data_IF_679865980053
#
_entry.id   IF_679865980053
#
_cell.length_a   1.000
_cell.length_b   1.000
_cell.length_c   1.000
_cell.angle_alpha   90.00
_cell.angle_beta   90.00
_cell.angle_gamma   90.00
#
_symmetry.space_group_name_H-M   'P 1'
#
loop_
_entity.id
_entity.type
_entity.pdbx_description
1 polymer ?
#
# COMPACT_ATOMS: atom_id res chain seq x y z
N UNK A 1 -19.77 42.38 -6.67
CA UNK A 1 -19.02 41.78 -5.10
C UNK A 1 -20.02 41.04 -4.72
N UNK A 2 -20.56 39.64 -4.73
CA UNK A 2 -21.65 39.08 -4.41
C UNK A 2 -21.35 37.43 -4.47
N UNK A 3 -20.68 36.78 -4.95
CA UNK A 3 -20.77 35.31 -4.63
C UNK A 3 -19.94 34.70 -3.93
N UNK A 4 -18.40 35.34 -3.52
CA UNK A 4 -17.69 34.76 -2.16
C UNK A 4 -18.06 35.53 -0.83
N UNK A 5 -18.71 36.13 -0.57
CA UNK A 5 -19.05 36.87 0.54
C UNK A 5 -20.37 35.86 0.56
N UNK A 6 -21.19 35.38 -0.29
CA UNK A 6 -22.66 34.75 0.23
C UNK A 6 -22.03 33.27 0.11
N UNK A 7 -21.05 32.91 -0.05
CA UNK A 7 -20.08 31.48 0.45
C UNK A 7 -19.53 31.65 1.48
N UNK A 8 -19.09 32.77 2.00
CA UNK A 8 -18.51 32.93 3.65
C UNK A 8 -19.31 32.81 4.41
N UNK A 9 -20.50 33.51 4.31
CA UNK A 9 -21.49 33.50 5.22
C UNK A 9 -21.95 32.37 5.41
N UNK A 10 -22.55 31.41 4.61
CA UNK A 10 -23.42 30.56 4.56
C UNK A 10 -22.17 29.49 5.01
N UNK A 11 -20.66 29.27 5.26
CA UNK A 11 -20.06 28.39 5.78
C UNK A 11 -20.11 28.48 7.02
N UNK A 12 -19.67 30.11 7.63
CA UNK A 12 -19.79 30.67 9.12
C UNK A 12 -21.01 30.29 9.96
N UNK A 13 -22.14 30.31 9.14
CA UNK A 13 -23.71 30.20 9.55
C UNK A 13 -23.69 28.31 9.63
N UNK A 14 -23.06 27.65 9.20
CA UNK A 14 -22.71 26.14 9.37
C UNK A 14 -22.02 25.74 10.68
N UNK A 15 -21.26 26.98 11.22
CA UNK A 15 -20.20 26.62 11.96
C UNK A 15 -20.68 26.49 13.14
N UNK A 16 -21.71 27.88 13.70
CA UNK A 16 -22.35 28.34 14.52
C UNK A 16 -23.90 27.28 14.57
N UNK A 17 -23.97 26.56 14.09
CA UNK A 17 -24.95 25.09 14.09
C UNK A 17 -24.92 24.33 14.50
N UNK A 18 -23.33 24.29 14.82
CA UNK A 18 -23.09 22.75 15.85
C UNK A 18 -23.41 22.94 17.27
N UNK A 19 -24.07 22.35 18.52
CA UNK A 19 -24.46 22.31 19.73
C UNK A 19 -23.30 22.31 20.45
N UNK A 20 -22.88 23.34 21.38
CA UNK A 20 -21.46 23.54 22.42
C UNK A 20 -22.00 22.45 23.21
N UNK A 21 -21.12 21.25 23.44
CA UNK A 21 -20.90 20.73 24.27
C UNK A 21 -20.47 21.10 26.05
N UNK A 22 -20.97 21.63 27.11
CA UNK A 22 -20.50 21.98 28.35
C UNK A 22 -20.65 21.24 29.65
N UNK A 23 -19.72 21.15 30.18
CA UNK A 23 -18.77 20.14 31.15
C UNK A 23 -19.29 19.45 32.13
N UNK A 24 -19.34 17.92 32.70
CA UNK A 24 -19.32 17.01 33.24
C UNK A 24 -18.05 16.33 34.13
N UNK A 25 -17.75 16.65 35.25
CA UNK A 25 -17.65 15.79 36.42
C UNK A 25 -16.65 14.73 36.60
N UNK A 26 -15.74 14.55 37.33
CA UNK A 26 -14.95 13.73 37.95
C UNK A 26 -16.05 12.76 38.72
N UNK A 27 -15.35 11.03 38.88
CA UNK A 27 -15.08 10.47 40.28
C UNK A 27 -13.70 9.85 40.14
N UNK A 28 -12.82 9.51 41.43
CA UNK A 28 -12.55 9.13 41.61
C UNK A 28 -11.49 7.67 41.99
N UNK A 29 -10.49 7.72 42.40
CA UNK A 29 -9.27 6.21 42.21
C UNK A 29 -9.65 5.61 42.88
N UNK A 30 -9.14 3.87 42.25
CA UNK A 30 -8.95 3.40 43.87
C UNK A 30 -7.15 2.93 44.01
N UNK A 31 -6.77 2.73 45.55
CA UNK A 31 -5.53 2.78 45.69
C UNK A 31 -3.87 1.81 45.54
N UNK A 32 -3.32 2.41 45.14
CA UNK A 32 -1.44 2.17 45.54
C UNK A 32 -1.84 1.07 47.34
N UNK A 33 -1.45 -0.24 47.02
CA UNK A 33 -0.75 -1.36 48.25
C UNK A 33 0.47 -1.35 48.07
N UNK A 34 1.36 -0.95 48.30
CA UNK A 34 3.02 -1.94 48.50
C UNK A 34 2.77 -2.39 49.54
N UNK A 35 3.79 -3.50 49.83
CA UNK A 35 4.66 -3.91 50.21
C UNK A 35 5.29 -5.56 50.33
N UNK A 36 6.58 -5.66 49.89
CA UNK A 36 6.99 -6.44 50.40
C UNK A 36 6.86 -8.24 49.93
N UNK A 37 7.78 -8.85 49.16
CA UNK A 37 9.09 -9.91 50.02
C UNK A 37 10.03 -9.78 49.12
N UNK A 38 11.44 -9.88 49.27
CA UNK A 38 12.50 -10.09 48.99
C UNK A 38 13.16 -11.51 48.58
N UNK A 39 13.27 -12.24 47.73
CA UNK A 39 14.81 -13.08 47.78
C UNK A 39 15.46 -13.64 46.01
N UNK A 40 16.05 -13.24 45.65
CA UNK A 40 16.80 -13.82 44.34
C UNK A 40 17.80 -15.15 44.57
N UNK A 41 17.85 -16.11 43.70
CA UNK A 41 18.77 -16.72 43.08
C UNK A 41 18.79 -17.58 41.56
N UNK A 42 19.71 -17.44 41.39
CA UNK A 42 19.92 -17.35 39.58
C UNK A 42 19.84 -18.78 39.29
N UNK A 43 19.14 -19.44 38.13
CA UNK A 43 19.50 -20.27 37.27
C UNK A 43 19.02 -19.77 35.91
N UNK A 44 19.84 -19.75 34.51
CA UNK A 44 19.77 -20.41 33.71
C UNK A 44 19.13 -19.63 32.68
N UNK A 45 18.80 -19.09 31.56
CA UNK A 45 18.16 -18.97 30.51
C UNK A 45 18.22 -20.13 29.62
N UNK A 46 17.87 -21.49 29.99
CA UNK A 46 17.39 -22.19 28.64
C UNK A 46 16.54 -21.51 26.88
N UNK A 47 16.81 -21.64 26.46
CA UNK A 47 16.42 -21.06 25.36
C UNK A 47 15.16 -22.28 24.92
N UNK A 48 14.42 -21.72 25.36
CA UNK A 48 12.86 -21.96 24.95
C UNK A 48 12.90 -22.25 23.45
N UNK A 49 13.01 -22.98 22.39
CA UNK A 49 12.87 -22.92 20.90
C UNK A 49 11.22 -22.97 20.99
N UNK A 50 10.45 -21.70 20.19
CA UNK A 50 8.96 -22.03 19.74
C UNK A 50 8.14 -21.26 20.45
N UNK A 51 8.13 -20.44 20.97
CA UNK A 51 7.14 -19.18 21.28
C UNK A 51 6.90 -18.35 19.59
N UNK A 52 7.10 -19.11 19.00
CA UNK A 52 6.32 -17.99 17.65
C UNK A 52 4.92 -17.67 18.16
N UNK A 53 4.35 -16.68 18.50
CA UNK A 53 3.04 -16.15 18.39
C UNK A 53 2.35 -16.67 17.39
N UNK A 54 1.65 -17.45 17.11
CA UNK A 54 0.47 -17.88 15.83
C UNK A 54 0.12 -16.33 15.54
N UNK A 55 -0.17 -15.80 16.16
CA UNK A 55 -0.69 -14.33 15.82
C UNK A 55 -0.10 -13.40 14.77
N UNK A 56 1.42 -13.70 14.51
CA UNK A 56 2.19 -12.82 13.44
C UNK A 56 2.39 -13.68 12.35
N UNK A 57 2.19 -14.98 12.36
CA UNK A 57 2.59 -16.24 11.03
C UNK A 57 1.11 -15.50 10.40
N UNK A 58 0.25 -15.33 10.52
CA UNK A 58 -0.81 -15.09 9.86
C UNK A 58 -1.69 -13.78 9.50
N UNK A 59 -0.81 -13.02 10.24
CA UNK A 59 -1.25 -11.24 10.04
C UNK A 59 -1.91 -11.20 8.77
N UNK A 60 -1.44 -11.56 7.32
CA UNK A 60 -2.28 -10.96 5.81
C UNK A 60 -3.53 -11.92 5.75
N UNK A 61 -3.80 -13.09 6.17
CA UNK A 61 -4.70 -14.04 5.95
C UNK A 61 -5.67 -13.74 7.05
N UNK A 62 -5.73 -13.03 8.03
CA UNK A 62 -6.16 -12.51 9.22
C UNK A 62 -7.15 -10.96 8.59
N UNK A 63 -6.01 -10.07 8.21
CA UNK A 63 -6.53 -9.22 7.21
C UNK A 63 -7.62 -9.17 6.14
N UNK A 64 -7.12 -10.50 5.75
CA UNK A 64 -7.64 -10.78 4.37
C UNK A 64 -9.43 -11.32 4.44
N UNK A 65 -9.19 -11.75 5.94
CA UNK A 65 -10.69 -12.87 6.55
C UNK A 65 -11.07 -11.47 7.61
N UNK A 66 -10.66 -10.67 7.78
CA UNK A 66 -11.56 -9.45 8.33
C UNK A 66 -12.19 -8.85 7.25
N UNK A 67 -11.98 -8.24 5.94
CA UNK A 67 -12.52 -7.80 5.36
C UNK A 67 -13.56 -8.96 4.37
N UNK A 68 -13.28 -10.04 4.01
CA UNK A 68 -14.28 -10.54 3.68
C UNK A 68 -15.22 -10.54 5.06
N UNK A 69 -15.28 -11.04 6.24
CA UNK A 69 -16.31 -11.12 6.82
C UNK A 69 -17.05 -10.16 7.26
N UNK A 70 -15.99 -8.50 6.84
CA UNK A 70 -16.96 -7.67 6.58
C UNK A 70 -17.81 -7.33 5.40
N UNK A 71 -17.66 -7.88 4.77
CA UNK A 71 -18.53 -8.11 3.33
C UNK A 71 -19.68 -8.57 3.79
N UNK A 72 -19.40 -9.66 4.01
CA UNK A 72 -19.98 -10.65 4.44
C UNK A 72 -21.11 -10.04 5.42
N UNK A 73 -21.04 -9.31 6.58
CA UNK A 73 -21.72 -9.21 7.52
C UNK A 73 -23.38 -8.57 7.33
N UNK A 74 -23.04 -8.38 5.76
CA UNK A 74 -24.39 -7.95 5.53
C UNK A 74 -25.60 -9.33 5.41
N UNK A 75 -24.97 -10.74 4.92
CA UNK A 75 -25.32 -11.43 4.26
C UNK A 75 -25.83 -12.43 5.57
N UNK A 76 -24.80 -12.77 6.31
CA UNK A 76 -24.21 -13.89 7.05
C UNK A 76 -24.42 -13.42 8.44
N UNK A 77 -25.05 -12.77 9.07
CA UNK A 77 -25.02 -12.38 11.11
C UNK A 77 -24.30 -13.81 11.39
N UNK A 78 -24.21 -14.71 11.36
CA UNK A 78 -24.15 -16.03 12.06
C UNK A 78 -22.70 -15.92 11.84
N UNK A 79 -21.97 -15.83 10.87
CA UNK A 79 -20.71 -15.81 10.49
C UNK A 79 -20.07 -14.92 11.16
N UNK A 80 -20.47 -13.76 11.83
CA UNK A 80 -19.65 -12.72 12.80
C UNK A 80 -19.81 -13.21 14.04
N UNK A 81 -20.28 -14.42 14.60
CA UNK A 81 -20.29 -14.31 16.06
C UNK A 81 -18.62 -14.23 16.05
N UNK A 82 -18.73 -14.42 17.30
CA UNK A 82 -16.66 -14.31 17.72
C UNK A 82 -16.09 -15.65 17.61
N UNK A 83 -16.70 -16.60 17.79
CA UNK A 83 -17.19 -18.46 17.92
C UNK A 83 -16.17 -18.36 16.55
N UNK A 84 -17.29 -18.32 15.76
CA UNK A 84 -17.43 -18.41 14.36
C UNK A 84 -15.95 -18.15 13.39
N UNK A 85 -15.72 -16.78 14.09
CA UNK A 85 -14.68 -15.94 13.19
C UNK A 85 -13.43 -16.78 13.49
N UNK A 86 -13.20 -17.20 15.07
CA UNK A 86 -11.76 -17.89 15.93
C UNK A 86 -11.92 -19.23 14.61
N UNK A 87 -13.15 -19.55 14.80
CA UNK A 87 -13.22 -20.83 13.97
C UNK A 87 -12.54 -21.44 12.63
N UNK A 88 -13.04 -20.39 11.79
CA UNK A 88 -12.37 -19.80 10.20
C UNK A 88 -11.20 -19.84 10.57
N UNK A 89 -10.71 -18.73 11.30
CA UNK A 89 -8.96 -18.74 11.23
C UNK A 89 -8.25 -19.87 11.53
N UNK A 90 -8.81 -20.32 12.83
CA UNK A 90 -8.04 -21.42 13.10
C UNK A 90 -8.01 -23.03 11.88
N UNK A 91 -9.18 -23.13 10.93
CA UNK A 91 -8.64 -23.94 10.34
C UNK A 91 -8.11 -23.66 8.70
N UNK A 92 -8.88 -21.94 8.06
CA UNK A 92 -8.28 -21.70 7.23
C UNK A 92 -7.18 -20.59 7.27
N UNK A 93 -6.83 -19.81 7.96
CA UNK A 93 -5.84 -19.03 8.38
C UNK A 93 -4.62 -19.07 8.22
N UNK A 94 -4.04 -20.56 8.50
CA UNK A 94 -2.41 -20.80 7.81
C UNK A 94 -2.86 -21.07 5.92
N UNK A 95 -3.65 -21.77 5.80
CA UNK A 95 -3.99 -21.92 4.10
C UNK A 95 -4.18 -21.00 3.42
N UNK A 96 -4.93 -19.93 3.81
CA UNK A 96 -5.16 -18.40 3.14
C UNK A 96 -4.15 -17.66 3.39
N UNK A 97 -3.18 -17.93 4.21
CA UNK A 97 -1.29 -16.71 4.16
C UNK A 97 -0.77 -17.70 3.36
N UNK A 98 -0.91 -19.05 3.59
CA UNK A 98 0.54 -19.52 2.37
C UNK A 98 -0.20 -18.81 1.02
N UNK A 99 -1.36 -19.47 0.78
CA UNK A 99 -1.94 -19.06 -0.83
C UNK A 99 -2.03 -17.59 -0.91
N UNK A 100 -2.18 -16.32 -0.03
CA UNK A 100 -1.99 -15.00 -0.69
C UNK A 100 -0.21 -15.10 -0.66
N UNK A 101 0.60 -15.53 0.11
CA UNK A 101 1.99 -14.97 0.01
C UNK A 101 2.31 -16.66 -1.51
N UNK A 102 1.81 -17.39 -1.67
CA UNK A 102 1.77 -17.60 -3.51
C UNK A 102 1.30 -17.25 -4.62
N UNK A 103 0.11 -16.31 -4.50
CA UNK A 103 -0.10 -15.29 -5.32
C UNK A 103 0.21 -13.81 -5.39
N UNK A 104 0.61 -13.34 -4.16
CA UNK A 104 1.33 -12.49 -4.73
C UNK A 104 3.02 -12.49 -4.83
N UNK A 105 3.66 -13.80 -4.68
CA UNK A 105 5.14 -13.86 -4.74
C UNK A 105 5.16 -14.31 -6.64
N UNK A 106 3.74 -14.71 -6.96
CA UNK A 106 4.00 -15.02 -8.39
C UNK A 106 3.55 -13.81 -9.16
N UNK A 107 2.36 -13.10 -8.42
CA UNK A 107 2.38 -11.62 -9.41
C UNK A 107 3.70 -11.01 -9.12
N UNK A 108 4.42 -11.16 -8.11
CA UNK A 108 6.12 -10.17 -8.15
C UNK A 108 6.64 -10.76 -8.78
N UNK A 109 7.21 -11.61 -9.08
CA UNK A 109 7.98 -12.83 -9.92
C UNK A 109 8.25 -11.95 -10.86
N UNK A 110 9.86 -11.83 -10.88
CA UNK A 110 10.55 -11.23 -11.67
C UNK A 110 10.35 -11.36 -13.46
N UNK A 111 9.94 -12.78 -13.67
CA UNK A 111 8.98 -13.32 -14.75
C UNK A 111 7.97 -12.29 -15.63
N UNK A 112 7.11 -12.00 -14.15
CA UNK A 112 6.01 -11.09 -14.67
C UNK A 112 6.30 -9.76 -14.79
N UNK A 113 7.09 -9.34 -13.55
CA UNK A 113 7.64 -7.77 -13.96
C UNK A 113 8.39 -7.27 -15.08
N UNK A 114 9.17 -8.60 -15.47
CA UNK A 114 9.35 -8.01 -17.47
C UNK A 114 8.39 -8.01 -18.40
N UNK A 115 7.10 -9.16 -18.32
CA UNK A 115 5.97 -9.01 -19.07
C UNK A 115 5.45 -7.78 -18.77
N UNK A 116 4.72 -7.43 -17.37
CA UNK A 116 4.51 -5.67 -17.24
C UNK A 116 5.01 -4.95 -17.71
N UNK A 117 6.29 -4.74 -17.55
CA UNK A 117 7.42 -3.73 -18.14
C UNK A 117 6.94 -3.83 -19.48
N UNK A 118 7.38 -4.73 -20.53
CA UNK A 118 7.29 -5.25 -21.58
C UNK A 118 5.67 -4.21 -22.17
N UNK A 119 4.75 -4.65 -21.41
CA UNK A 119 3.35 -4.74 -21.78
C UNK A 119 3.39 -2.85 -21.56
N UNK A 120 3.62 -2.01 -20.28
CA UNK A 120 3.58 -0.80 -20.22
C UNK A 120 4.47 -0.23 -21.26
N UNK A 121 5.63 -0.33 -21.50
CA UNK A 121 6.59 -0.01 -22.73
C UNK A 121 5.92 -0.05 -23.86
N UNK A 122 4.79 -0.89 -24.93
CA UNK A 122 4.31 -1.16 -25.69
C UNK A 122 2.67 0.03 -25.78
N UNK A 123 2.39 0.09 -24.32
CA UNK A 123 1.89 1.10 -24.13
C UNK A 123 1.96 2.57 -24.39
N UNK A 124 3.34 2.64 -23.98
CA UNK A 124 3.35 4.55 -23.53
C UNK A 124 4.57 4.40 -24.98
N UNK A 125 5.25 3.92 -25.78
CA UNK A 125 6.09 4.19 -26.42
C UNK A 125 5.85 2.45 -27.43
N UNK A 126 5.38 2.40 -28.27
CA UNK A 126 5.11 1.66 -29.49
C UNK A 126 6.35 1.04 -29.49
N UNK A 127 7.07 -0.11 -29.78
CA UNK A 127 8.14 -0.50 -30.62
C UNK A 127 9.38 0.35 -30.04
N UNK A 128 9.31 0.85 -28.58
CA UNK A 128 10.21 1.45 -27.90
C UNK A 128 10.69 2.97 -28.11
N UNK A 129 9.90 3.54 -29.31
CA UNK A 129 10.20 5.06 -29.72
C UNK A 129 8.95 6.25 -29.15
N UNK A 130 9.58 6.97 -29.27
CA UNK A 130 8.45 8.37 -29.04
C UNK A 130 7.64 8.74 -29.81
N UNK A 131 6.87 8.27 -29.96
CA UNK A 131 5.63 8.75 -31.24
C UNK A 131 5.20 10.33 -31.34
N UNK A 132 6.16 10.71 -32.53
CA UNK A 132 5.95 11.71 -33.20
C UNK A 132 5.18 12.73 -33.31
N UNK A 133 4.42 12.08 -32.62
CA UNK A 133 2.52 12.79 -32.58
C UNK A 133 1.86 12.71 -31.62
N UNK A 134 1.12 12.97 -30.94
CA UNK A 134 -0.07 12.87 -29.83
C UNK A 134 -0.85 11.63 -30.42
N UNK A 135 -1.06 10.97 -29.51
CA UNK A 135 -1.80 9.71 -29.41
C UNK A 135 -3.36 10.29 -29.89
N UNK A 136 -4.13 9.82 -30.85
CA UNK A 136 -5.49 10.66 -31.09
C UNK A 136 -6.39 10.29 -29.47
N UNK A 137 -7.23 10.99 -29.53
CA UNK A 137 -7.97 11.20 -28.59
C UNK A 137 -8.97 9.99 -28.32
N UNK A 138 -8.92 9.01 -27.58
CA UNK A 138 -10.13 8.18 -27.42
C UNK A 138 -11.38 8.71 -27.77
N UNK A 139 -12.20 8.04 -28.92
CA UNK A 139 -13.67 8.29 -28.59
C UNK A 139 -14.57 7.71 -27.25
N UNK A 140 -15.59 8.33 -27.41
CA UNK A 140 -16.57 7.96 -26.55
C UNK A 140 -16.92 6.35 -26.31
N UNK A 141 -16.81 6.04 -27.87
CA UNK A 141 -17.14 4.35 -28.01
C UNK A 141 -16.54 3.96 -27.68
N UNK A 142 -14.86 4.15 -27.89
CA UNK A 142 -13.62 3.14 -27.73
C UNK A 142 -13.61 3.57 -26.31
N UNK A 143 -14.10 4.04 -24.92
CA UNK A 143 -13.87 4.51 -24.03
C UNK A 143 -15.04 3.24 -23.15
N UNK A 144 -16.16 3.49 -23.66
CA UNK A 144 -17.49 2.51 -23.07
C UNK A 144 -16.93 0.92 -23.72
N UNK A 145 -16.30 0.60 -24.71
CA UNK A 145 -15.90 -0.54 -24.80
C UNK A 145 -14.86 -1.24 -24.14
N UNK A 146 -13.89 -0.15 -24.14
CA UNK A 146 -12.43 -0.35 -23.13
C UNK A 146 -13.13 -0.72 -21.41
N UNK A 147 -14.18 0.04 -21.11
CA UNK A 147 -14.37 0.05 -20.07
C UNK A 147 -15.58 -1.61 -19.72
N UNK A 148 -15.86 -2.37 -20.64
CA UNK A 148 -16.89 -3.11 -20.52
C UNK A 148 -15.73 -4.68 -20.83
N UNK A 149 -15.13 -4.05 -21.22
CA UNK A 149 -14.28 -5.04 -21.25
C UNK A 149 -13.26 -5.34 -20.18
N UNK A 150 -12.62 -4.17 -19.17
CA UNK A 150 -11.84 -4.15 -17.97
C UNK A 150 -13.24 -4.72 -17.16
N UNK A 151 -14.09 -4.26 -17.13
CA UNK A 151 -15.11 -4.81 -16.09
C UNK A 151 -15.30 -6.47 -16.11
N UNK A 152 -15.43 -7.06 -17.36
CA UNK A 152 -15.63 -8.25 -17.34
C UNK A 152 -14.16 -9.13 -16.99
N UNK A 153 -13.35 -8.36 -17.66
CA UNK A 153 -11.76 -9.27 -17.02
C UNK A 153 -11.76 -9.24 -15.04
N UNK A 154 -12.43 -7.88 -14.75
CA UNK A 154 -12.89 -7.62 -13.32
C UNK A 154 -13.57 -8.37 -12.27
N UNK A 155 -14.48 -8.46 -13.40
CA UNK A 155 -15.25 -9.97 -12.48
C UNK A 155 -14.55 -11.35 -12.89
N UNK A 156 -13.66 -11.24 -13.18
CA UNK A 156 -12.97 -12.99 -13.58
C UNK A 156 -12.05 -12.84 -12.79
N UNK A 157 -11.65 -11.79 -11.80
CA UNK A 157 -10.55 -12.02 -10.72
C UNK A 157 -11.29 -12.46 -9.63
N UNK A 158 -12.89 -12.06 -9.37
CA UNK A 158 -13.30 -12.51 -8.13
C UNK A 158 -13.49 -13.94 -7.71
N UNK A 159 -13.18 -14.66 -6.89
CA UNK A 159 -13.48 -15.35 -6.55
C UNK A 159 -15.48 -16.02 -6.92
N UNK A 160 -15.63 -16.99 -7.15
CA UNK A 160 -16.82 -17.91 -7.30
C UNK A 160 -17.89 -17.58 -5.94
N UNK A 161 -16.70 -17.47 -4.77
CA UNK A 161 -17.82 -17.76 -3.54
C UNK A 161 -18.24 -16.11 -3.06
N UNK A 162 -17.23 -15.14 -3.65
CA UNK A 162 -17.54 -13.72 -3.66
C UNK A 162 -18.66 -13.42 -3.98
N UNK A 163 -18.73 -13.82 -5.53
CA UNK A 163 -20.22 -13.39 -6.51
C UNK A 163 -21.39 -13.92 -5.90
N UNK A 164 -21.25 -15.06 -5.51
CA UNK A 164 -22.73 -16.04 -4.74
C UNK A 164 -22.88 -15.81 -3.78
N UNK A 165 -21.41 -14.58 -2.83
CA UNK A 165 -22.95 -14.17 -1.67
C UNK A 165 -22.98 -12.50 -1.35
N UNK A 166 -22.20 -11.87 -2.23
CA UNK A 166 -22.21 -10.75 -2.69
C UNK A 166 -23.78 -10.05 -3.79
N UNK A 167 -24.03 -11.14 -4.89
CA UNK A 167 -24.46 -11.27 -6.14
C UNK A 167 -23.72 -10.56 -7.11
N UNK A 168 -23.59 -11.25 -8.51
CA UNK A 168 -23.41 -10.14 -9.53
C UNK A 168 -23.28 -9.19 -9.67
N UNK A 169 -24.68 -8.38 -9.40
CA UNK A 169 -25.09 -7.18 -9.52
C UNK A 169 -24.13 -6.22 -8.65
N UNK A 170 -23.94 -6.53 -7.62
CA UNK A 170 -23.62 -5.72 -6.62
C UNK A 170 -22.22 -5.65 -6.87
N UNK A 171 -21.36 -6.76 -6.83
CA UNK A 171 -20.00 -6.44 -7.52
C UNK A 171 -19.90 -5.77 -8.53
N UNK A 172 -20.59 -6.05 -9.69
CA UNK A 172 -20.44 -5.31 -10.88
C UNK A 172 -20.49 -3.80 -10.66
N UNK A 173 -21.69 -3.46 -10.14
CA UNK A 173 -21.87 -2.06 -9.23
C UNK A 173 -20.53 -1.60 -8.73
N UNK A 174 -19.91 -2.42 -7.84
CA UNK A 174 -18.84 -2.00 -6.86
C UNK A 174 -17.31 -1.64 -7.83
N UNK A 175 -17.53 -2.88 -8.24
CA UNK A 175 -16.37 -2.40 -9.65
C UNK A 175 -16.54 -1.19 -11.07
N UNK A 176 -17.53 -1.18 -11.23
CA UNK A 176 -17.86 0.00 -12.03
C UNK A 176 -17.65 1.34 -11.37
N UNK A 177 -17.79 1.57 -10.02
CA UNK A 177 -17.21 3.29 -9.64
C UNK A 177 -15.56 3.35 -9.21
N UNK A 178 -15.15 1.71 -9.12
CA UNK A 178 -13.49 1.25 -8.89
C UNK A 178 -13.24 1.79 -10.23
N UNK A 179 -13.65 1.61 -11.59
CA UNK A 179 -13.20 1.69 -12.94
C UNK A 179 -13.81 3.46 -13.12
N UNK A 180 -14.83 4.03 -12.53
CA UNK A 180 -15.58 5.47 -13.21
C UNK A 180 -14.30 6.03 -12.19
N UNK A 181 -13.77 6.10 -10.60
CA UNK A 181 -12.55 6.85 -9.76
C UNK A 181 -11.32 6.23 -10.95
N UNK A 182 -11.12 5.37 -11.68
CA UNK A 182 -9.54 5.12 -12.34
C UNK A 182 -9.62 5.91 -13.56
N UNK A 183 -11.33 6.47 -13.80
CA UNK A 183 -11.35 6.99 -15.45
C UNK A 183 -11.20 8.74 -15.23
N UNK A 184 -11.13 9.41 -13.65
CA UNK A 184 -10.93 10.60 -13.70
C UNK A 184 -9.60 11.11 -13.84
N UNK A 185 -9.50 12.12 -14.37
CA UNK A 185 -8.00 12.38 -15.19
C UNK A 185 -7.38 13.34 -14.35
N UNK A 186 -7.86 13.99 -13.45
CA UNK A 186 -7.26 14.95 -11.95
C UNK A 186 -6.77 13.24 -11.24
N UNK A 187 -7.54 12.38 -10.43
CA UNK A 187 -6.65 11.85 -9.56
C UNK A 187 -5.77 11.14 -10.17
N UNK A 188 -5.98 10.71 -12.15
CA UNK A 188 -5.01 9.59 -12.72
C UNK A 188 -3.40 10.72 -12.47
N UNK A 189 -3.71 11.98 -12.86
CA UNK A 189 -2.74 12.79 -12.88
C UNK A 189 -1.55 12.94 -11.47
N UNK A 190 -2.65 13.11 -10.49
CA UNK A 190 -2.20 12.94 -9.07
C UNK A 190 -1.39 11.52 -8.81
N UNK A 191 -1.88 10.47 -9.18
CA UNK A 191 -1.37 9.18 -9.09
C UNK A 191 -0.14 9.12 -9.75
N UNK A 192 -0.30 9.18 -11.00
CA UNK A 192 1.19 9.48 -11.81
C UNK A 192 2.20 10.44 -11.12
N UNK A 193 1.90 11.08 -10.85
CA UNK A 193 3.18 12.13 -9.94
C UNK A 193 3.36 11.61 -8.31
N UNK A 194 2.94 11.33 -7.92
CA UNK A 194 3.34 10.32 -6.65
C UNK A 194 3.99 9.07 -7.24
N UNK A 195 3.79 8.02 -8.00
CA UNK A 195 4.43 6.77 -8.00
C UNK A 195 5.37 7.46 -8.88
N UNK A 196 5.59 8.49 -9.78
CA UNK A 196 7.19 9.07 -10.04
C UNK A 196 8.11 9.72 -8.96
N UNK A 197 7.50 10.25 -8.33
CA UNK A 197 8.20 10.74 -6.48
C UNK A 197 8.61 9.50 -5.69
N UNK A 198 8.20 8.07 -5.85
CA UNK A 198 8.42 7.03 -5.34
C UNK A 198 9.64 6.53 -5.78
N UNK A 199 9.18 6.68 -7.33
CA UNK A 199 10.19 5.70 -8.07
C UNK A 199 11.87 6.71 -8.17
N UNK A 200 11.44 7.38 -8.09
CA UNK A 200 12.14 8.42 -8.26
C UNK A 200 13.43 8.53 -7.05
N UNK A 201 12.65 8.34 -5.60
CA UNK A 201 13.13 8.22 -4.36
C UNK A 201 14.11 6.67 -4.56
N UNK A 202 13.12 6.02 -4.88
CA UNK A 202 13.84 4.41 -5.09
C UNK A 202 15.31 4.41 -6.16
N UNK A 203 15.43 5.29 -6.93
CA UNK A 203 16.18 5.69 -7.89
C UNK A 203 17.58 6.38 -7.56
N UNK A 204 17.33 7.85 -6.55
CA UNK A 204 18.14 8.61 -6.20
C UNK A 204 18.93 8.10 -4.78
N UNK A 205 18.44 6.78 -3.90
CA UNK A 205 19.22 6.17 -3.31
C UNK A 205 20.11 5.29 -3.56
N UNK A 206 20.13 4.32 -4.90
CA UNK A 206 20.85 4.01 -5.14
C UNK A 206 22.20 4.57 -5.71
N UNK A 207 22.55 5.82 -6.08
CA UNK A 207 23.26 5.97 -6.71
C UNK A 207 24.47 7.23 -6.15
N UNK A 208 24.05 7.49 -4.49
CA UNK A 208 24.54 8.11 -3.73
C UNK A 208 25.63 7.62 -2.88
N UNK A 209 25.68 6.14 -2.58
CA UNK A 209 26.32 5.36 -1.65
C UNK A 209 27.86 4.57 -2.37
N UNK A 210 28.30 4.46 -3.45
CA UNK A 210 29.68 4.20 -3.74
C UNK A 210 30.43 5.21 -3.93
N UNK A 211 30.14 6.62 -4.52
CA UNK A 211 30.85 8.15 -5.02
C UNK A 211 31.19 8.80 -3.88
N UNK A 212 31.20 8.61 -2.49
CA UNK A 212 32.05 9.17 -1.52
C UNK A 212 32.83 8.64 -0.66
N UNK A 213 33.41 7.48 -0.55
CA UNK A 213 34.61 6.98 -0.05
C UNK A 213 35.28 6.54 -0.34
N UNK A 214 36.13 6.59 -1.54
CA UNK A 214 37.23 5.46 -2.21
C UNK A 214 38.24 6.80 -3.16
N UNK A 215 37.79 7.93 -2.85
CA UNK A 215 38.71 8.68 -3.70
C UNK A 215 39.17 10.48 -3.02
N UNK A 216 39.46 10.19 -1.97
CA UNK A 216 40.30 11.39 -1.33
C UNK A 216 41.28 10.63 0.22
N UNK A 217 42.11 9.69 -0.57
CA UNK A 217 43.17 9.27 0.52
C UNK A 217 44.60 8.77 0.12
N UNK A 218 45.81 9.29 0.00
CA UNK A 218 47.18 9.46 0.12
C UNK A 218 47.34 9.92 -1.92
N UNK A 219 48.62 10.41 -0.94
CA UNK A 219 49.90 10.80 -1.83
C UNK A 219 49.51 11.29 -3.07
N UNK A 220 50.81 12.43 -3.60
CA UNK A 220 52.13 12.66 -3.34
C UNK A 220 52.46 14.21 -2.88
N UNK A 221 53.61 13.72 -2.42
CA UNK A 221 54.67 15.08 -2.26
C UNK A 221 55.89 15.29 -3.22
N UNK A 222 56.30 16.38 -3.81
CA UNK A 222 57.16 16.25 -4.81
C UNK A 222 58.69 17.05 -4.03
N UNK A 223 59.39 15.63 -4.59
CA UNK A 223 60.81 15.47 -3.91
C UNK A 223 61.97 16.34 -4.85
N UNK A 224 62.54 17.09 -4.33
CA UNK A 224 63.69 18.07 -5.18
C UNK A 224 64.77 17.43 -5.87
N UNK A 225 65.07 17.48 -7.41
CA UNK A 225 66.59 17.09 -7.45
C UNK A 225 66.75 17.28 -8.65
N UNK A 226 67.32 18.39 -9.53
CA UNK A 226 68.69 18.46 -10.21
C UNK A 226 68.73 18.54 -11.78
N UNK A 227 69.13 19.70 -12.20
CA UNK A 227 70.89 20.13 -12.69
C UNK A 227 70.19 20.92 -14.55
N UNK A 228 70.29 21.67 -14.56
CA UNK A 228 70.84 22.58 -15.43
C UNK A 228 72.33 22.20 -16.43
N UNK A 229 72.28 22.28 -17.59
CA UNK A 229 73.39 22.65 -17.86
C UNK A 229 74.06 21.72 -19.27
N UNK A 230 73.43 22.55 -20.07
CA UNK A 230 74.90 22.29 -21.87
C UNK A 230 75.71 21.92 -21.86
N UNK A 231 76.60 20.77 -22.47
CA UNK A 231 77.47 21.09 -23.55
C UNK A 231 78.12 20.20 -24.02
N UNK A 232 78.23 19.70 -25.46
CA UNK A 232 79.34 19.00 -26.21
C UNK A 232 79.00 17.77 -26.51
#
# INVERSE_FOLDING_TARGET
MSAMESFIEKQTKLLEMQPTKAPEKDPEQPPKGRVDSCVSDAAVPAQDPSNSDPGTETELADTALDLLLLLLTEQWKWLCTENMQKFLRLIFGTLVQRWLEVQVANLTSPQRWVQYLRLLQESIWPGGVLPKFPRPVRTQEQKLAAEKQALQSLMGVLPDLVVEILGVNKCRLSWGLVLESLQQPLINRHLIYCLGDIILEFLDLSASVEESAATTSASDTPGNSKRMGVSS
#
